data_IF_864234165713
#
_entry.id   IF_864234165713
#
_cell.length_a   1.000
_cell.length_b   1.000
_cell.length_c   1.000
_cell.angle_alpha   90.00
_cell.angle_beta   90.00
_cell.angle_gamma   90.00
#
_symmetry.space_group_name_H-M   'P 1'
#
loop_
_entity.id
_entity.type
_entity.pdbx_description
1 polymer ?
#
# COMPACT_ATOMS: atom_id res chain seq x y z
N UNK A 1 35.95 12.99 -51.35
CA UNK A 1 35.04 11.92 -50.99
C UNK A 1 35.76 11.60 -49.72
N UNK A 2 34.96 12.26 -48.57
CA UNK A 2 34.81 11.72 -47.13
C UNK A 2 33.90 12.73 -46.46
N UNK A 3 33.25 12.15 -45.36
CA UNK A 3 31.67 12.77 -44.79
C UNK A 3 32.05 14.06 -43.57
N UNK A 4 31.05 14.25 -43.50
CA UNK A 4 30.84 15.70 -42.28
C UNK A 4 30.41 15.10 -41.12
N UNK A 5 30.86 14.66 -40.06
CA UNK A 5 30.33 14.62 -38.45
C UNK A 5 30.81 14.73 -37.50
N UNK A 6 30.96 16.33 -37.15
CA UNK A 6 31.35 17.29 -35.72
C UNK A 6 30.40 17.87 -35.71
N UNK A 7 29.72 17.24 -34.89
CA UNK A 7 28.45 18.23 -34.10
C UNK A 7 27.68 17.85 -32.65
N UNK A 8 28.21 16.15 -32.30
CA UNK A 8 27.69 15.79 -30.96
C UNK A 8 28.74 15.17 -30.33
N UNK A 9 29.47 15.85 -29.34
CA UNK A 9 30.34 15.90 -28.45
C UNK A 9 30.55 17.01 -27.43
N UNK A 10 29.23 17.43 -27.22
CA UNK A 10 29.07 18.72 -25.99
C UNK A 10 28.24 18.77 -25.23
N UNK A 11 26.76 17.65 -25.11
CA UNK A 11 26.30 17.50 -24.16
C UNK A 11 26.11 16.74 -23.54
N UNK A 12 27.08 15.21 -22.99
CA UNK A 12 27.24 14.59 -22.43
C UNK A 12 28.34 14.55 -21.46
N UNK A 13 28.67 16.02 -21.07
CA UNK A 13 29.59 15.99 -19.41
C UNK A 13 29.31 16.90 -18.38
N UNK A 14 27.72 17.08 -18.64
CA UNK A 14 27.12 18.08 -17.25
C UNK A 14 26.17 17.02 -16.02
N UNK A 15 26.06 15.63 -16.46
CA UNK A 15 25.20 14.68 -16.17
C UNK A 15 26.35 13.61 -15.21
N UNK A 16 27.48 13.77 -14.31
CA UNK A 16 28.07 12.69 -13.50
C UNK A 16 28.93 12.77 -12.60
N UNK A 17 28.38 14.27 -12.03
CA UNK A 17 28.61 14.14 -10.56
C UNK A 17 27.27 13.56 -10.02
N UNK A 18 27.16 12.48 -9.75
CA UNK A 18 27.42 12.12 -8.86
C UNK A 18 27.57 12.29 -7.76
N UNK A 19 27.73 12.90 -6.28
CA UNK A 19 28.17 12.86 -5.18
C UNK A 19 27.98 10.99 -4.79
N UNK A 20 29.55 10.80 -5.08
CA UNK A 20 29.75 9.69 -3.81
C UNK A 20 29.62 10.73 -2.71
N UNK A 21 28.53 10.76 -1.85
CA UNK A 21 28.46 10.98 -0.88
C UNK A 21 29.32 9.42 0.05
N UNK A 22 30.16 10.21 1.04
CA UNK A 22 31.04 9.14 1.61
C UNK A 22 29.73 8.69 2.50
N UNK A 23 30.10 7.10 3.07
CA UNK A 23 29.23 6.41 3.81
C UNK A 23 29.42 6.98 4.87
N UNK A 24 28.80 8.31 5.42
CA UNK A 24 29.13 8.65 6.47
C UNK A 24 27.75 9.31 7.47
N UNK A 25 28.30 8.51 8.93
CA UNK A 25 27.31 8.07 10.01
C UNK A 25 26.57 7.35 9.42
N UNK A 26 26.82 6.07 10.68
CA UNK A 26 25.64 5.46 11.46
C UNK A 26 24.27 5.76 11.58
N UNK A 27 23.41 6.09 11.34
CA UNK A 27 22.39 6.92 11.61
C UNK A 27 22.12 6.45 12.83
N UNK A 28 21.44 7.27 13.86
CA UNK A 28 21.12 7.04 15.28
C UNK A 28 20.28 5.89 15.40
N UNK A 29 20.70 4.75 16.30
CA UNK A 29 19.81 3.00 16.34
C UNK A 29 18.64 3.59 16.56
N UNK A 30 17.63 3.46 15.91
CA UNK A 30 16.48 3.04 15.77
C UNK A 30 15.69 2.79 17.08
N UNK A 31 15.44 3.46 17.98
CA UNK A 31 14.43 3.71 19.02
C UNK A 31 13.39 2.43 18.88
N UNK A 32 13.29 1.58 18.99
CA UNK A 32 11.83 0.52 19.38
C UNK A 32 10.69 1.66 19.84
N UNK A 33 9.65 0.98 18.55
CA UNK A 33 8.58 1.59 18.14
C UNK A 33 8.05 1.97 19.97
N UNK A 34 7.46 2.86 20.12
CA UNK A 34 7.04 3.33 21.61
C UNK A 34 5.67 2.69 21.67
N UNK A 35 4.62 2.15 22.52
CA UNK A 35 3.33 1.86 22.94
C UNK A 35 2.64 3.30 22.73
N UNK A 36 3.26 4.75 23.08
CA UNK A 36 2.69 5.97 22.71
C UNK A 36 2.14 6.39 21.06
N UNK A 37 2.92 5.46 20.17
CA UNK A 37 2.89 5.80 19.03
C UNK A 37 1.65 4.99 18.39
N UNK A 38 1.14 4.30 19.22
CA UNK A 38 -0.49 3.29 18.72
C UNK A 38 -1.80 4.19 19.02
N UNK A 39 -2.64 3.85 18.08
CA UNK A 39 -3.95 5.15 18.29
C UNK A 39 -4.46 4.43 19.71
N UNK A 40 -5.66 5.28 20.47
CA UNK A 40 -5.56 4.14 21.33
C UNK A 40 -6.37 3.51 21.64
N UNK A 41 -6.15 2.27 22.15
CA UNK A 41 -7.21 1.62 21.92
C UNK A 41 -6.44 0.16 20.77
N UNK A 42 -5.41 0.56 20.14
CA UNK A 42 -4.78 -0.51 18.62
C UNK A 42 -4.08 -1.05 19.88
N UNK A 43 -4.24 -2.58 20.65
CA UNK A 43 -3.13 -3.85 20.38
C UNK A 43 -3.19 -4.51 19.63
N UNK A 44 -2.07 -4.14 18.45
CA UNK A 44 -1.79 -5.04 17.06
C UNK A 44 -1.09 -6.09 17.43
N UNK A 45 -1.70 -6.92 17.44
CA UNK A 45 -0.51 -8.48 17.56
C UNK A 45 0.48 -8.66 17.23
N UNK A 46 1.05 -7.92 16.18
CA UNK A 46 1.81 -8.09 14.83
C UNK A 46 3.13 -7.35 15.53
N UNK A 47 2.96 -6.11 16.14
CA UNK A 47 3.96 -5.36 17.36
C UNK A 47 4.45 -6.51 18.93
N UNK A 48 3.33 -7.14 19.25
CA UNK A 48 3.55 -7.74 20.51
C UNK A 48 4.92 -8.92 19.59
N UNK A 49 3.90 -9.67 18.31
CA UNK A 49 4.95 -10.90 17.92
C UNK A 49 6.79 -10.39 17.96
N UNK A 50 6.60 -8.80 17.74
CA UNK A 50 8.57 -8.12 17.80
C UNK A 50 8.91 -8.42 18.93
N UNK A 51 8.50 -8.82 20.00
CA UNK A 51 9.13 -8.76 21.25
C UNK A 51 9.17 -10.41 21.69
N UNK A 52 8.75 -11.08 20.88
CA UNK A 52 9.10 -12.64 21.00
C UNK A 52 10.12 -12.97 21.28
N UNK A 53 10.61 -14.35 21.90
CA UNK A 53 12.15 -14.61 22.24
C UNK A 53 12.43 -15.39 20.85
N UNK A 54 10.95 -16.14 20.01
CA UNK A 54 11.47 -16.73 18.65
C UNK A 54 11.44 -15.87 17.50
N UNK A 55 11.37 -14.68 17.97
CA UNK A 55 10.93 -13.61 16.58
C UNK A 55 12.15 -13.79 15.86
N UNK A 56 13.12 -13.17 16.59
CA UNK A 56 14.32 -13.32 15.45
C UNK A 56 14.59 -14.21 14.34
N UNK A 57 14.42 -15.57 15.04
CA UNK A 57 14.95 -17.06 14.04
C UNK A 57 13.80 -16.99 12.95
N UNK A 58 12.74 -16.45 12.82
CA UNK A 58 11.67 -16.63 11.70
C UNK A 58 11.60 -16.17 11.14
N UNK A 59 11.10 -16.31 9.63
CA UNK A 59 11.55 -15.57 8.42
C UNK A 59 10.09 -16.08 7.80
N UNK A 60 10.32 -15.28 6.42
CA UNK A 60 9.88 -15.40 5.16
C UNK A 60 9.14 -17.14 4.36
N UNK A 61 10.01 -17.57 4.72
CA UNK A 61 10.40 -19.27 4.15
C UNK A 61 10.25 -20.20 5.36
N UNK A 62 10.06 -19.68 6.37
CA UNK A 62 9.73 -20.37 7.84
C UNK A 62 8.94 -19.86 8.32
N UNK A 63 7.94 -19.55 8.38
CA UNK A 63 7.00 -18.55 9.27
C UNK A 63 6.55 -18.75 10.42
N UNK A 64 6.28 -20.60 10.81
CA UNK A 64 6.15 -20.78 12.13
C UNK A 64 4.81 -20.61 12.39
N UNK A 65 3.63 -20.74 11.60
CA UNK A 65 2.45 -20.17 11.36
C UNK A 65 1.89 -20.60 12.89
N UNK A 66 2.40 -22.13 13.68
CA UNK A 66 1.62 -22.62 14.75
C UNK A 66 2.23 -21.50 15.80
N UNK A 67 3.13 -20.79 16.06
CA UNK A 67 3.25 -20.22 17.07
C UNK A 67 1.75 -19.03 17.65
N UNK A 68 1.41 -19.13 18.64
CA UNK A 68 0.68 -18.38 18.96
C UNK A 68 0.72 -17.04 19.78
N UNK A 69 1.56 -16.41 19.22
CA UNK A 69 2.04 -15.36 19.63
C UNK A 69 3.10 -14.55 18.78
N UNK A 70 3.23 -15.17 17.22
CA UNK A 70 3.49 -15.06 16.51
C UNK A 70 2.68 -14.56 15.03
N UNK A 71 1.46 -14.77 15.23
CA UNK A 71 0.24 -14.81 14.27
C UNK A 71 -0.98 -15.05 15.29
N UNK A 72 -1.87 -14.05 14.84
CA UNK A 72 -3.28 -13.94 14.86
C UNK A 72 -3.98 -15.29 15.13
N UNK A 73 -4.96 -15.45 16.36
CA UNK A 73 -5.66 -16.94 16.09
C UNK A 73 -6.14 -17.21 14.92
N UNK A 74 -6.85 -15.98 13.75
CA UNK A 74 -7.35 -16.86 12.63
C UNK A 74 -6.26 -16.94 11.37
N UNK A 75 -4.62 -17.06 12.01
CA UNK A 75 -3.67 -17.47 10.44
C UNK A 75 -4.02 -18.87 10.26
N UNK A 76 -4.75 -19.49 11.05
CA UNK A 76 -4.88 -21.46 10.28
C UNK A 76 -5.96 -21.41 9.88
N UNK A 77 -7.09 -20.19 8.97
CA UNK A 77 -8.33 -19.92 8.36
C UNK A 77 -7.30 -18.91 7.07
N UNK A 78 -6.15 -18.53 6.98
CA UNK A 78 -5.83 -17.92 5.95
C UNK A 78 -5.47 -18.74 5.20
N UNK A 79 -5.16 -18.36 3.62
CA UNK A 79 -4.87 -19.32 2.25
C UNK A 79 -3.34 -19.02 2.24
N UNK A 80 -2.61 -18.29 2.87
CA UNK A 80 -1.45 -18.28 2.98
C UNK A 80 -0.46 -19.20 3.51
N UNK A 81 -1.20 -20.02 4.80
CA UNK A 81 -1.16 -20.76 5.97
C UNK A 81 -0.99 -21.85 5.40
N UNK A 82 -1.75 -22.33 4.62
CA UNK A 82 -2.26 -23.59 3.85
C UNK A 82 -1.04 -24.29 2.50
N UNK A 83 -0.66 -22.71 2.34
CA UNK A 83 0.58 -22.58 1.07
C UNK A 83 1.60 -23.90 1.67
N UNK A 84 1.82 -24.85 1.02
CA UNK A 84 2.96 -25.32 0.44
C UNK A 84 4.28 -24.53 -0.12
N UNK A 85 5.29 -24.46 -0.29
CA UNK A 85 6.29 -24.18 -1.02
C UNK A 85 7.31 -24.93 -1.37
N UNK A 86 7.77 -25.69 -2.56
CA UNK A 86 8.89 -26.54 -2.42
C UNK A 86 9.61 -26.15 -1.67
N UNK A 87 10.95 -26.52 -1.53
CA UNK A 87 12.22 -26.35 -0.59
C UNK A 87 12.85 -25.50 -1.69
N UNK A 88 14.14 -24.78 -1.48
CA UNK A 88 14.77 -24.20 -2.35
C UNK A 88 15.77 -23.77 -1.92
N UNK A 89 16.62 -23.26 -2.43
CA UNK A 89 18.19 -22.41 -1.85
C UNK A 89 17.71 -21.65 -0.69
N UNK A 90 18.30 -21.28 0.33
CA UNK A 90 18.66 -20.15 1.23
C UNK A 90 19.41 -19.31 1.21
N UNK A 91 19.42 -18.18 0.69
CA UNK A 91 20.78 -17.19 0.63
C UNK A 91 20.84 -16.09 2.44
N UNK A 92 21.51 -16.27 3.34
CA UNK A 92 21.36 -15.24 4.32
C UNK A 92 22.69 -14.67 4.03
N UNK A 93 22.78 -13.29 4.69
CA UNK A 93 23.47 -12.39 4.36
C UNK A 93 24.42 -12.30 4.66
N UNK A 94 25.57 -12.72 4.56
CA UNK A 94 27.04 -13.12 5.15
C UNK A 94 27.27 -12.02 6.36
N UNK A 95 27.02 -10.65 5.62
CA UNK A 95 27.98 -9.63 7.04
C UNK A 95 27.44 -8.80 7.10
N UNK A 96 26.19 -9.12 8.41
CA UNK A 96 24.64 -8.04 8.72
C UNK A 96 25.99 -6.91 9.44
N UNK A 97 25.11 -5.85 9.18
CA UNK A 97 26.07 -4.84 9.92
C UNK A 97 27.21 -4.06 8.58
N UNK A 98 26.98 -4.38 7.27
CA UNK A 98 27.96 -3.63 6.22
C UNK A 98 27.07 -4.40 5.13
N UNK A 99 26.96 -2.97 4.42
CA UNK A 99 26.05 -3.15 3.13
C UNK A 99 26.67 -3.35 1.61
N UNK A 100 25.98 -3.53 0.35
CA UNK A 100 26.69 -3.37 -0.99
C UNK A 100 25.78 -2.88 -1.65
N UNK A 101 26.13 -2.04 -2.63
CA UNK A 101 25.14 -1.94 -3.90
C UNK A 101 24.90 -2.76 -5.28
N UNK A 102 26.13 -3.83 -5.14
CA UNK A 102 25.81 -5.17 -6.05
C UNK A 102 25.64 -7.09 -5.25
N UNK A 103 24.27 -6.54 -4.31
CA UNK A 103 23.96 -7.53 -3.09
C UNK A 103 23.28 -8.32 -4.24
N UNK A 104 23.33 -8.57 -5.59
CA UNK A 104 22.98 -9.48 -6.55
C UNK A 104 24.13 -10.65 -6.88
N UNK A 105 25.19 -10.48 -6.25
CA UNK A 105 26.63 -11.29 -6.38
C UNK A 105 26.58 -12.26 -5.02
N UNK A 106 27.01 -13.33 -5.77
CA UNK A 106 27.03 -14.67 -4.75
C UNK A 106 28.40 -14.10 -3.58
N UNK A 107 29.37 -13.59 -3.62
CA UNK A 107 30.26 -13.18 -2.51
C UNK A 107 29.57 -13.05 -1.66
N UNK A 108 28.48 -12.14 -1.52
CA UNK A 108 28.17 -11.57 -0.45
C UNK A 108 26.95 -12.21 0.62
N UNK A 109 26.82 -13.75 -0.01
CA UNK A 109 25.68 -15.17 0.69
C UNK A 109 26.22 -15.80 1.41
N UNK A 110 25.26 -16.24 2.09
CA UNK A 110 26.06 -17.96 2.88
C UNK A 110 24.38 -18.42 2.47
N UNK A 111 25.19 -19.44 1.92
CA UNK A 111 24.00 -20.52 1.33
C UNK A 111 24.39 -21.88 2.43
N UNK A 112 23.44 -22.14 3.61
CA UNK A 112 23.56 -22.93 4.37
C UNK A 112 24.74 -23.11 5.34
N UNK A 113 24.62 -21.57 5.62
CA UNK A 113 26.35 -20.99 6.45
C UNK A 113 27.63 -21.18 5.84
N UNK A 114 27.34 -21.58 4.49
CA UNK A 114 28.44 -21.67 3.57
C UNK A 114 28.91 -20.25 2.78
N UNK A 115 29.85 -19.55 2.18
CA UNK A 115 29.44 -19.39 0.71
C UNK A 115 29.21 -19.68 -0.16
N UNK A 116 28.09 -18.94 -0.65
CA UNK A 116 27.21 -19.21 -1.79
C UNK A 116 28.36 -19.26 -2.85
N UNK A 117 27.52 -20.21 -4.06
CA UNK A 117 28.88 -20.23 -5.32
C UNK A 117 27.97 -19.70 -6.13
N UNK A 118 26.63 -19.47 -6.02
CA UNK A 118 25.69 -18.83 -7.34
C UNK A 118 25.05 -17.96 -6.52
N UNK A 119 24.57 -16.59 -7.57
CA UNK A 119 24.29 -15.41 -7.31
C UNK A 119 22.70 -15.60 -7.23
N UNK A 120 21.28 -14.59 -6.39
CA UNK A 120 20.06 -14.62 -6.59
C UNK A 120 19.80 -15.12 -8.05
N UNK A 121 18.67 -16.31 -7.93
CA UNK A 121 17.87 -16.88 -8.28
C UNK A 121 16.11 -16.54 -8.31
N UNK A 122 15.07 -16.61 -9.38
CA UNK A 122 13.74 -16.23 -9.21
C UNK A 122 13.74 -17.05 -8.34
N UNK A 123 13.75 -18.30 -8.06
CA UNK A 123 13.31 -18.78 -6.93
C UNK A 123 14.30 -19.29 -5.82
N UNK A 124 15.07 -18.37 -5.47
CA UNK A 124 15.55 -18.19 -4.21
C UNK A 124 15.22 -17.59 -3.04
N UNK A 125 15.19 -17.89 -1.49
CA UNK A 125 15.11 -17.17 -0.37
C UNK A 125 16.07 -16.61 -0.15
N UNK A 126 15.76 -15.12 0.19
CA UNK A 126 16.75 -14.57 0.71
C UNK A 126 16.56 -14.08 2.18
N UNK A 127 18.06 -14.10 3.04
CA UNK A 127 17.49 -13.60 4.50
C UNK A 127 18.58 -12.93 5.06
N UNK A 128 17.81 -11.13 5.14
CA UNK A 128 19.30 -10.13 5.61
C UNK A 128 18.59 -10.36 7.49
N UNK A 129 19.89 -10.77 8.28
CA UNK A 129 19.41 -11.12 9.26
C UNK A 129 19.09 -9.56 10.02
N UNK A 130 19.44 -9.75 11.30
CA UNK A 130 19.04 -8.49 12.36
C UNK A 130 20.51 -8.18 12.60
N UNK A 131 20.98 -6.85 12.86
CA UNK A 131 22.14 -6.74 12.88
C UNK A 131 22.51 -4.73 13.86
N UNK A 132 23.41 -4.97 14.86
CA UNK A 132 23.25 -4.22 15.84
C UNK A 132 23.69 -2.49 15.02
N UNK A 133 23.89 -2.40 14.09
CA UNK A 133 23.70 -1.42 13.27
C UNK A 133 23.28 -1.29 11.60
N UNK A 134 22.85 -0.22 11.22
CA UNK A 134 22.05 0.10 10.25
C UNK A 134 22.91 -0.63 9.15
N UNK A 135 22.74 -1.15 8.01
CA UNK A 135 23.22 -1.51 6.77
C UNK A 135 22.05 -1.74 5.49
N UNK A 136 22.71 -1.48 4.11
CA UNK A 136 21.88 -0.69 3.31
C UNK A 136 22.20 -2.10 2.18
N UNK A 137 21.57 -2.75 1.35
CA UNK A 137 22.00 -4.16 0.83
C UNK A 137 20.96 -3.75 -0.58
N UNK A 138 21.78 -3.46 -1.89
CA UNK A 138 21.11 -2.93 -3.30
C UNK A 138 20.60 -4.41 -3.63
N UNK A 139 19.56 -4.39 -3.60
CA UNK A 139 18.82 -5.71 -5.09
C UNK A 139 18.62 -5.44 -6.40
N UNK A 140 19.34 -4.32 -6.90
CA UNK A 140 19.52 -4.03 -8.39
C UNK A 140 20.36 -4.50 -9.12
N UNK A 141 20.10 -5.24 -10.06
CA UNK A 141 20.75 -6.07 -10.96
C UNK A 141 21.39 -5.54 -12.24
N UNK A 142 21.17 -4.29 -11.85
CA UNK A 142 21.60 -3.01 -12.86
C UNK A 142 20.41 -2.84 -14.52
N UNK A 143 19.43 -3.75 -14.36
CA UNK A 143 18.70 -3.71 -15.05
C UNK A 143 17.54 -2.39 -14.83
N UNK A 144 17.33 -1.45 -15.43
CA UNK A 144 16.61 -0.03 -15.24
C UNK A 144 14.93 -0.50 -15.26
N UNK A 145 14.70 -1.51 -15.95
CA UNK A 145 13.12 -1.80 -16.49
C UNK A 145 13.46 -3.03 -16.66
N UNK A 146 13.73 -3.62 -15.65
CA UNK A 146 12.71 -5.25 -15.52
C UNK A 146 13.37 -5.89 -13.97
N UNK A 147 12.44 -5.46 -13.21
CA UNK A 147 12.58 -6.09 -11.75
C UNK A 147 12.79 -7.23 -11.81
N UNK A 148 14.25 -7.72 -11.57
CA UNK A 148 14.65 -8.65 -10.71
C UNK A 148 13.57 -9.83 -9.86
N UNK A 149 13.57 -10.85 -9.67
CA UNK A 149 12.51 -11.31 -8.75
C UNK A 149 13.26 -12.49 -8.06
N UNK A 150 12.80 -12.73 -6.80
CA UNK A 150 12.90 -13.84 -5.77
C UNK A 150 11.48 -14.41 -5.71
N UNK A 151 11.71 -15.38 -4.70
CA UNK A 151 10.77 -15.74 -4.25
C UNK A 151 10.38 -15.48 -2.43
N UNK A 152 11.35 -15.68 -1.52
CA UNK A 152 11.29 -14.68 -0.19
C UNK A 152 12.14 -13.98 -0.05
N UNK A 153 11.53 -13.00 0.99
CA UNK A 153 12.29 -11.82 1.57
C UNK A 153 11.99 -11.88 3.20
N UNK A 154 12.93 -11.87 3.38
CA UNK A 154 13.18 -11.34 4.93
C UNK A 154 14.15 -10.58 5.42
N UNK A 155 13.41 -9.36 5.67
CA UNK A 155 14.43 -8.58 6.21
C UNK A 155 14.52 -7.92 7.49
N UNK A 156 15.58 -8.14 8.16
CA UNK A 156 15.46 -8.34 9.90
C UNK A 156 16.13 -6.86 10.16
N UNK A 157 16.14 -6.78 11.34
CA UNK A 157 16.01 -5.00 12.41
C UNK A 157 17.46 -4.29 11.69
N UNK A 158 16.93 -3.48 11.47
CA UNK A 158 18.19 -2.77 10.93
C UNK A 158 18.84 -2.97 9.31
N UNK A 159 18.45 -4.03 8.85
CA UNK A 159 18.78 -4.26 7.75
C UNK A 159 18.04 -3.20 6.75
N UNK A 160 18.33 -2.15 5.61
CA UNK A 160 17.35 -1.54 5.07
C UNK A 160 18.01 -2.53 3.50
N UNK A 161 16.98 -2.46 2.87
CA UNK A 161 16.72 -3.40 1.01
C UNK A 161 16.57 -2.06 0.26
N UNK A 162 17.31 -2.03 -0.93
CA UNK A 162 16.94 -0.79 -1.91
C UNK A 162 17.11 -1.89 -3.47
N UNK A 163 16.47 -0.73 -4.37
CA UNK A 163 16.28 -1.17 -5.81
C UNK A 163 14.95 -1.71 -6.43
N UNK A 164 14.93 -1.88 -7.44
CA UNK A 164 13.50 -1.90 -8.43
C UNK A 164 13.91 -3.69 -8.23
N UNK A 165 12.82 -3.83 -7.44
CA UNK A 165 12.65 -5.71 -7.39
C UNK A 165 11.44 -6.35 -6.88
N UNK A 166 10.96 -7.64 -8.01
CA UNK A 166 9.26 -8.22 -7.15
C UNK A 166 9.84 -9.36 -6.06
N UNK A 167 8.86 -9.80 -5.55
CA UNK A 167 8.65 -11.28 -4.58
C UNK A 167 7.38 -11.36 -5.48
N UNK A 168 8.41 -12.75 -5.38
CA UNK A 168 6.92 -13.78 -5.73
C UNK A 168 5.96 -14.61 -4.67
N UNK A 169 6.65 -14.96 -3.73
CA UNK A 169 6.08 -15.58 -2.66
C UNK A 169 5.99 -14.32 -0.94
N UNK A 170 6.06 -15.09 0.18
CA UNK A 170 6.76 -14.52 1.54
C UNK A 170 7.25 -13.31 1.19
N UNK A 171 7.06 -12.07 1.78
CA UNK A 171 7.77 -10.99 2.57
C UNK A 171 7.39 -10.96 3.62
N UNK A 172 8.74 -10.72 4.31
CA UNK A 172 8.63 -10.20 6.53
C UNK A 172 9.82 -9.14 6.22
N UNK A 173 8.83 -8.05 6.50
CA UNK A 173 9.61 -6.51 7.01
C UNK A 173 9.31 -6.61 8.16
N UNK A 174 10.23 -7.00 9.29
CA UNK A 174 10.80 -7.59 10.47
C UNK A 174 11.12 -6.04 11.55
N UNK A 175 10.30 -5.33 12.80
CA UNK A 175 10.61 -4.44 13.29
C UNK A 175 11.92 -3.82 13.22
N UNK A 176 11.96 -2.70 12.70
CA UNK A 176 13.12 -1.71 12.43
C UNK A 176 14.07 -2.08 11.14
N UNK A 177 13.22 -3.53 10.16
CA UNK A 177 13.75 -3.04 8.93
C UNK A 177 12.93 -2.28 8.25
N UNK A 178 13.55 -2.00 6.47
CA UNK A 178 13.25 -1.08 5.65
C UNK A 178 13.49 -1.61 4.20
N UNK A 179 12.32 -1.54 3.82
CA UNK A 179 12.71 -1.53 2.33
C UNK A 179 12.40 -0.32 1.03
N UNK A 180 13.12 -0.07 0.24
CA UNK A 180 12.74 0.81 -0.71
C UNK A 180 13.20 0.54 -2.55
N UNK A 181 11.89 0.77 -2.96
CA UNK A 181 11.61 0.46 -4.26
C UNK A 181 11.01 -0.63 -4.26
N UNK A 182 10.69 -1.61 -3.78
CA UNK A 182 10.07 -2.86 -3.75
C UNK A 182 8.64 -2.64 -4.88
N UNK A 183 8.74 -2.93 -6.20
CA UNK A 183 8.36 -2.75 -7.69
C UNK A 183 6.92 -3.42 -7.81
N UNK A 184 6.50 -5.41 -7.15
CA UNK A 184 5.50 -5.50 -7.48
C UNK A 184 5.47 -6.97 -6.72
N UNK A 185 4.07 -7.09 -6.99
CA UNK A 185 3.98 -8.88 -6.01
C UNK A 185 3.46 -9.71 -7.02
N UNK A 186 4.48 -10.70 -7.41
CA UNK A 186 3.91 -11.79 -8.73
C UNK A 186 3.66 -12.91 -8.30
N UNK A 187 3.65 -13.65 -9.65
CA UNK A 187 3.71 -15.03 -9.44
C UNK A 187 2.27 -15.77 -9.06
N UNK A 188 2.62 -17.15 -8.56
CA UNK A 188 1.55 -18.11 -8.21
C UNK A 188 1.54 -18.13 -6.83
N UNK A 189 0.34 -18.96 -6.33
CA UNK A 189 0.49 -19.42 -4.67
C UNK A 189 -0.04 -18.52 -3.69
N UNK A 190 -0.41 -17.93 -2.61
CA UNK A 190 -1.37 -17.79 -1.57
C UNK A 190 0.20 -17.40 -0.43
N UNK A 191 0.55 -15.80 -0.28
CA UNK A 191 1.59 -15.50 0.13
C UNK A 191 0.92 -14.71 1.49
N UNK A 192 2.03 -14.05 2.34
CA UNK A 192 1.88 -13.06 3.27
C UNK A 192 2.85 -11.80 2.99
N UNK A 193 2.83 -11.09 2.96
CA UNK A 193 3.22 -9.76 3.01
C UNK A 193 3.05 -9.65 4.46
N UNK A 194 4.21 -8.97 5.45
CA UNK A 194 4.25 -8.35 6.62
C UNK A 194 5.19 -7.64 6.93
N UNK A 195 4.54 -6.31 7.51
CA UNK A 195 5.43 -5.26 8.01
C UNK A 195 5.17 -5.20 9.56
N UNK A 196 6.07 -5.22 10.34
CA UNK A 196 5.93 -4.96 11.66
C UNK A 196 6.74 -3.80 12.45
N UNK A 197 7.03 -2.90 11.56
CA UNK A 197 6.72 -1.38 11.86
C UNK A 197 5.74 -0.40 12.16
N UNK A 198 5.71 0.26 13.17
CA UNK A 198 4.38 0.85 13.87
C UNK A 198 4.65 2.26 12.99
N UNK A 199 5.51 2.90 12.42
CA UNK A 199 5.09 4.17 12.36
C UNK A 199 4.32 4.58 11.04
N UNK A 200 3.01 5.45 11.77
CA UNK A 200 2.03 5.71 10.94
C UNK A 200 2.72 7.33 10.78
N UNK A 201 4.07 7.68 10.30
CA UNK A 201 4.61 9.02 10.32
C UNK A 201 5.42 9.11 9.09
N UNK A 202 4.65 10.19 8.44
CA UNK A 202 5.56 10.74 6.90
C UNK A 202 6.94 11.05 7.03
N UNK A 203 7.67 11.00 7.88
CA UNK A 203 9.27 11.29 8.43
C UNK A 203 10.03 10.15 7.87
N UNK A 204 11.04 10.53 7.25
CA UNK A 204 11.93 10.05 6.15
C UNK A 204 12.50 8.63 6.93
N UNK A 205 11.57 8.09 7.66
CA UNK A 205 11.29 7.07 8.42
C UNK A 205 10.62 5.69 8.47
N UNK A 206 9.40 6.22 7.50
CA UNK A 206 8.43 5.34 7.09
C UNK A 206 8.48 4.65 5.94
N UNK A 207 7.91 3.22 5.98
CA UNK A 207 8.03 2.28 4.82
C UNK A 207 7.73 2.49 3.64
N UNK A 208 7.94 3.38 3.12
CA UNK A 208 7.61 3.86 1.52
C UNK A 208 8.26 2.54 0.51
N UNK A 209 7.12 1.20 0.13
CA UNK A 209 7.70 0.43 -0.56
C UNK A 209 7.89 0.84 -1.59
N UNK A 210 7.29 1.34 -2.53
CA UNK A 210 7.90 2.14 -3.65
C UNK A 210 7.47 3.53 -4.15
N UNK A 211 8.32 4.56 -4.80
CA UNK A 211 7.52 5.23 -5.88
C UNK A 211 6.19 4.39 -6.55
N UNK A 212 6.74 3.50 -7.59
CA UNK A 212 5.38 2.51 -7.90
C UNK A 212 5.60 0.90 -7.57
N UNK A 213 3.50 0.64 -7.30
CA UNK A 213 3.71 -0.61 -6.40
C UNK A 213 2.59 -1.36 -7.60
N UNK A 214 2.89 -2.89 -7.93
CA UNK A 214 1.97 -3.61 -8.99
C UNK A 214 1.78 -4.77 -8.51
N UNK A 215 0.19 -4.71 -8.14
CA UNK A 215 -0.16 -6.54 -8.14
C UNK A 215 -0.39 -7.39 -9.11
N UNK A 216 0.50 -8.61 -9.16
CA UNK A 216 0.21 -9.28 -10.71
C UNK A 216 0.31 -10.22 -10.02
N UNK A 217 -0.48 -11.06 -9.23
CA UNK A 217 -0.28 -12.98 -8.80
C UNK A 217 -1.46 -13.58 -9.95
N UNK A 218 -1.16 -14.82 -10.19
CA UNK A 218 -2.35 -15.76 -11.08
C UNK A 218 -3.92 -15.70 -10.70
N UNK A 219 -4.37 -16.43 -11.57
CA UNK A 219 -5.71 -15.93 -10.80
C UNK A 219 -6.80 -16.37 -9.96
N UNK A 220 -5.66 -17.70 -9.46
CA UNK A 220 -6.10 -18.36 -8.09
C UNK A 220 -5.26 -18.14 -6.96
N UNK A 221 -4.49 -17.01 -7.32
CA UNK A 221 -3.09 -16.75 -6.15
C UNK A 221 -3.51 -15.68 -5.32
N UNK A 222 -3.38 -15.60 -4.34
CA UNK A 222 -3.49 -14.15 -3.56
C UNK A 222 -1.99 -13.74 -2.90
N UNK A 223 -2.74 -12.70 -2.29
CA UNK A 223 -1.06 -11.66 -1.42
C UNK A 223 -2.01 -11.42 -0.32
N UNK A 224 -1.91 -11.46 1.18
CA UNK A 224 -2.00 -10.83 2.36
C UNK A 224 -1.08 -9.70 3.16
N UNK A 225 -1.40 -8.63 2.73
CA UNK A 225 -1.05 -7.61 3.51
C UNK A 225 -1.43 -7.20 4.93
N UNK A 226 -0.21 -7.88 5.64
CA UNK A 226 -0.02 -7.50 7.27
C UNK A 226 0.52 -6.36 7.62
N UNK A 227 -0.42 -5.26 8.18
CA UNK A 227 1.06 -4.42 9.25
C UNK A 227 0.32 -3.19 8.12
N UNK A 228 1.20 -1.92 8.28
CA UNK A 228 1.11 -0.72 7.67
C UNK A 228 2.01 -0.82 6.08
N UNK A 229 1.56 -0.42 5.12
CA UNK A 229 2.06 -0.17 3.72
C UNK A 229 1.58 1.44 3.34
N UNK A 230 2.70 1.78 2.18
CA UNK A 230 2.69 2.73 1.81
C UNK A 230 2.88 3.13 -0.05
N UNK A 231 2.75 3.39 -0.53
CA UNK A 231 3.21 4.20 -2.12
C UNK A 231 3.45 5.33 -1.74
N UNK A 232 4.38 5.85 -2.80
CA UNK A 232 4.52 7.49 -2.80
C UNK A 232 3.95 7.54 -4.06
N UNK A 233 3.69 7.05 -5.43
CA UNK A 233 3.06 7.43 -6.41
C UNK A 233 2.40 6.52 -6.72
N UNK A 234 2.18 5.55 -7.11
CA UNK A 234 1.00 4.77 -7.69
C UNK A 234 1.17 3.42 -7.06
N UNK A 235 -0.43 2.65 -6.96
CA UNK A 235 -0.65 1.38 -6.31
C UNK A 235 -1.72 1.00 -7.81
N UNK A 236 -0.92 -0.35 -8.07
CA UNK A 236 -1.78 -0.75 -9.30
C UNK A 236 -2.40 -2.12 -9.32
N UNK A 237 -3.69 -2.43 -9.36
CA UNK A 237 -3.75 -4.14 -8.80
C UNK A 237 -4.67 -4.68 -10.32
N UNK A 238 -3.47 -5.55 -11.14
CA UNK A 238 -3.70 -6.00 -12.21
C UNK A 238 -4.31 -7.31 -12.12
N UNK A 239 -4.40 -8.41 -11.45
CA UNK A 239 -4.79 -9.70 -11.41
C UNK A 239 -4.51 -10.08 -10.52
N UNK A 240 -5.64 -11.43 -9.99
CA UNK A 240 -5.55 -12.54 -8.72
C UNK A 240 -5.74 -11.44 -7.44
N UNK A 241 -5.89 -11.65 -6.07
CA UNK A 241 -6.28 -11.44 -4.85
C UNK A 241 -5.53 -11.02 -3.88
N UNK A 242 -5.98 -9.45 -4.02
CA UNK A 242 -4.56 -8.93 -3.14
C UNK A 242 -5.92 -8.61 -1.70
N UNK A 243 -5.32 -9.28 -0.47
CA UNK A 243 -6.10 -8.60 1.05
C UNK A 243 -5.26 -7.65 2.02
N UNK A 244 -6.02 -7.22 2.21
CA UNK A 244 -6.16 -6.17 3.21
C UNK A 244 -6.48 -6.82 4.96
N UNK A 245 -5.12 -7.55 5.22
CA UNK A 245 -5.46 -7.56 6.59
C UNK A 245 -5.76 -7.68 8.05
N UNK A 246 -6.41 -8.01 8.48
CA UNK A 246 -7.31 -7.66 10.14
C UNK A 246 -6.32 -5.81 10.53
N UNK A 247 -7.69 -5.16 10.76
CA UNK A 247 -5.97 -3.89 11.56
C UNK A 247 -5.06 -3.49 10.83
N UNK A 248 -4.99 -3.97 9.35
CA UNK A 248 -3.92 -3.26 8.68
C UNK A 248 -4.32 -2.33 7.75
N UNK A 249 -3.27 -1.43 7.51
CA UNK A 249 -2.99 -0.52 6.45
C UNK A 249 -2.96 -0.65 5.11
N UNK A 250 -3.20 -0.16 4.27
CA UNK A 250 -2.55 0.14 2.90
C UNK A 250 -2.84 1.50 2.42
N UNK A 251 -1.79 2.88 2.30
CA UNK A 251 -2.14 4.20 1.85
C UNK A 251 -1.57 4.26 0.13
N UNK A 252 -2.36 4.18 -0.40
CA UNK A 252 -2.24 4.07 -1.48
C UNK A 252 -1.30 5.56 -2.33
N UNK A 253 -0.47 5.29 -3.08
CA UNK A 253 0.31 6.93 -3.59
C UNK A 253 -0.91 8.01 -3.65
N UNK A 254 -0.17 9.53 -4.28
CA UNK A 254 -0.90 10.71 -4.26
C UNK A 254 -1.10 10.99 -5.63
N UNK A 255 -0.21 10.49 -6.78
CA UNK A 255 -0.38 11.05 -8.51
C UNK A 255 -1.08 10.34 -9.62
N UNK A 256 -1.03 8.70 -9.31
CA UNK A 256 -1.69 7.96 -9.93
C UNK A 256 -2.74 7.48 -9.40
N UNK A 257 -3.96 7.42 -10.17
CA UNK A 257 -5.33 6.73 -9.48
C UNK A 257 -4.97 5.36 -10.01
N UNK A 258 -5.16 4.78 -8.68
CA UNK A 258 -5.43 2.92 -7.89
C UNK A 258 -6.71 2.53 -8.87
N UNK A 259 -6.04 1.24 -9.83
CA UNK A 259 -7.13 0.60 -10.57
C UNK A 259 -7.59 -0.84 -10.16
N UNK A 260 -8.43 -1.18 -9.98
CA UNK A 260 -9.15 -2.82 -9.83
C UNK A 260 -9.33 -3.08 -10.89
N UNK A 261 -8.18 -3.50 -11.48
CA UNK A 261 -8.80 -4.24 -13.04
C UNK A 261 -9.36 -5.07 -13.28
N UNK A 262 -10.06 -5.62 -13.79
CA UNK A 262 -11.37 -6.94 -14.65
C UNK A 262 -10.78 -8.07 -13.59
N UNK A 263 -9.77 -8.58 -13.70
CA UNK A 263 -8.78 -10.06 -13.52
C UNK A 263 -8.28 -9.63 -12.01
N UNK A 264 -8.55 -8.75 -11.37
CA UNK A 264 -7.83 -8.46 -9.73
C UNK A 264 -9.32 -8.30 -9.21
N UNK A 265 -8.60 -8.64 -7.86
CA UNK A 265 -10.00 -8.19 -6.54
C UNK A 265 -8.67 -8.14 -5.10
N UNK A 266 -9.80 -6.99 -4.82
CA UNK A 266 -9.17 -6.54 -3.84
C UNK A 266 -10.40 -6.97 -2.54
N UNK A 267 -9.50 -7.39 -1.57
CA UNK A 267 -10.37 -7.33 -0.05
C UNK A 267 -10.13 -6.99 0.71
N UNK A 268 -11.04 -5.93 1.73
CA UNK A 268 -10.14 -5.74 3.14
C UNK A 268 -10.54 -6.37 4.26
N UNK A 269 -10.28 -6.99 5.00
CA UNK A 269 -10.64 -7.63 6.12
C UNK A 269 -11.44 -6.82 7.34
N UNK A 270 -11.89 -7.26 8.55
CA UNK A 270 -12.12 -6.52 10.09
C UNK A 270 -11.48 -5.64 10.47
N UNK A 271 -11.14 -4.52 10.06
CA UNK A 271 -10.74 -2.90 11.32
C UNK A 271 -9.35 -3.41 10.05
N UNK A 272 -9.01 -3.78 8.81
CA UNK A 272 -8.59 -3.25 7.58
C UNK A 272 -8.67 -1.49 6.98
N UNK A 273 -7.51 -1.31 6.37
CA UNK A 273 -7.99 0.04 6.18
C UNK A 273 -7.18 0.04 4.54
N UNK A 274 -7.80 0.83 3.52
CA UNK A 274 -7.40 0.60 2.04
C UNK A 274 -7.77 2.42 1.70
N UNK A 275 -6.81 3.22 1.89
CA UNK A 275 -6.86 4.47 1.59
C UNK A 275 -6.66 5.17 0.65
N UNK A 276 -6.93 6.21 0.07
CA UNK A 276 -5.19 7.72 -0.66
C UNK A 276 -4.79 7.65 0.78
N UNK A 277 -3.31 7.66 0.45
CA UNK A 277 -2.35 8.74 0.91
C UNK A 277 -2.85 10.13 1.85
N UNK A 278 -3.40 10.58 0.70
CA UNK A 278 -3.41 11.77 0.86
C UNK A 278 -4.31 12.08 -0.31
N UNK A 279 -5.19 13.39 -0.83
CA UNK A 279 -5.62 13.69 -1.81
C UNK A 279 -5.37 13.68 -3.23
N UNK A 280 -5.74 12.74 -3.87
CA UNK A 280 -5.05 12.80 -5.59
C UNK A 280 -5.61 13.62 -6.44
N UNK A 281 -4.77 15.00 -6.70
CA UNK A 281 -5.35 16.03 -7.25
C UNK A 281 -5.30 15.62 -9.40
N UNK A 282 -4.86 14.41 -9.51
CA UNK A 282 -5.51 13.46 -10.76
C UNK A 282 -6.96 13.02 -10.78
N UNK A 283 -8.12 13.65 -11.53
CA UNK A 283 -8.76 12.98 -11.79
C UNK A 283 -9.32 11.86 -10.91
N UNK A 284 -9.80 10.34 -10.29
CA UNK A 284 -10.44 9.43 -9.36
C UNK A 284 -9.19 9.10 -8.86
N UNK A 285 -10.27 8.73 -7.56
CA UNK A 285 -9.02 8.17 -6.33
C UNK A 285 -9.03 6.42 -6.35
N UNK A 286 -9.72 6.18 -6.83
CA UNK A 286 -9.85 4.59 -7.04
C UNK A 286 -11.00 4.19 -8.48
N UNK A 287 -10.35 3.63 -9.23
CA UNK A 287 -11.38 3.22 -10.51
C UNK A 287 -11.16 1.76 -10.37
N UNK A 288 -12.42 0.89 -10.21
CA UNK A 288 -13.05 -0.73 -10.07
C UNK A 288 -13.44 -1.11 -11.09
N UNK A 289 -12.62 -1.92 -12.01
CA UNK A 289 -13.20 -2.73 -13.02
C UNK A 289 -13.36 -4.02 -12.79
N UNK A 290 -12.47 -4.77 -11.71
CA UNK A 290 -12.73 -5.84 -10.91
C UNK A 290 -13.58 -5.65 -10.11
N UNK A 291 -13.16 -6.41 -8.60
CA UNK A 291 -14.19 -6.83 -7.01
C UNK A 291 -12.98 -6.03 -6.10
N UNK A 292 -14.10 -5.55 -5.70
CA UNK A 292 -13.74 -4.84 -4.07
C UNK A 292 -14.51 -5.90 -3.20
N UNK A 293 -13.99 -6.26 -2.05
CA UNK A 293 -14.99 -7.19 -1.35
C UNK A 293 -14.88 -6.89 0.08
N UNK A 294 -15.64 -6.81 0.76
CA UNK A 294 -15.26 -6.49 2.15
C UNK A 294 -15.74 -7.56 3.00
N UNK A 295 -14.48 -7.83 3.55
CA UNK A 295 -14.70 -9.29 4.19
C UNK A 295 -14.46 -10.43 2.82
N UNK A 296 -14.18 -11.81 3.15
CA UNK A 296 -14.52 -12.87 2.64
C UNK A 296 -15.46 -13.83 3.13
N UNK A 297 -16.04 -14.82 2.34
CA UNK A 297 -16.66 -15.45 2.61
C UNK A 297 -16.80 -16.40 3.42
N UNK A 298 -15.79 -17.07 3.07
CA UNK A 298 -15.12 -18.00 4.55
C UNK A 298 -14.46 -16.94 5.41
N UNK A 299 -14.28 -15.89 5.61
CA UNK A 299 -13.45 -14.59 6.90
C UNK A 299 -14.79 -13.15 7.01
N UNK A 300 -15.86 -13.43 6.86
CA UNK A 300 -16.78 -12.25 7.00
C UNK A 300 -16.34 -11.39 7.81
N UNK A 301 -16.71 -9.78 7.91
CA UNK A 301 -16.43 -9.03 8.60
C UNK A 301 -16.80 -9.21 10.30
N UNK A 302 -16.21 -9.06 11.11
CA UNK A 302 -16.72 -8.90 12.62
C UNK A 302 -16.04 -8.05 13.36
N UNK A 303 -15.56 -7.08 12.75
CA UNK A 303 -15.60 -5.50 13.21
C UNK A 303 -15.37 -4.37 11.63
N UNK A 304 -15.59 -3.56 11.78
CA UNK A 304 -15.67 -2.46 10.27
C UNK A 304 -14.47 -2.07 9.77
N UNK A 305 -14.95 -2.40 8.23
CA UNK A 305 -13.46 -1.92 7.00
C UNK A 305 -13.83 -0.72 6.95
N UNK A 306 -12.56 -0.15 6.23
CA UNK A 306 -12.33 1.37 5.49
C UNK A 306 -12.11 1.43 4.49
N UNK A 307 -13.23 2.45 3.68
CA UNK A 307 -12.27 2.47 2.22
C UNK A 307 -12.17 4.25 2.07
N UNK A 308 -10.96 4.27 2.66
CA UNK A 308 -10.85 6.08 2.86
C UNK A 308 -10.36 6.46 1.03
N UNK A 309 -11.38 7.62 0.75
CA UNK A 309 -11.06 8.40 -0.53
C UNK A 309 -10.92 9.74 -0.40
N UNK A 310 -10.18 10.33 -1.50
CA UNK A 310 -9.81 11.80 -1.20
C UNK A 310 -10.90 12.85 -1.29
N UNK A 311 -11.03 13.83 -0.69
CA UNK A 311 -11.83 14.95 -1.08
C UNK A 311 -11.77 15.87 -2.48
N UNK A 312 -12.96 15.38 -3.60
CA UNK A 312 -13.27 16.09 -4.39
C UNK A 312 -13.62 17.86 -4.76
N UNK A 313 -13.28 19.08 -5.56
CA UNK A 313 -13.38 20.32 -5.48
C UNK A 313 -11.84 20.94 -5.03
N UNK A 314 -10.92 20.46 -4.64
CA UNK A 314 -9.83 21.34 -4.60
C UNK A 314 -8.97 21.60 -5.72
N UNK A 315 -9.44 21.15 -7.30
CA UNK A 315 -8.97 22.36 -7.59
C UNK A 315 -9.57 23.28 -8.49
N UNK A 316 -10.79 23.55 -8.24
CA UNK A 316 -12.04 24.73 -8.15
C UNK A 316 -11.01 26.00 -7.39
N UNK A 317 -10.32 25.60 -6.52
CA UNK A 317 -9.94 26.48 -5.53
C UNK A 317 -8.41 26.73 -6.01
N UNK A 318 -7.70 25.94 -6.30
CA UNK A 318 -5.83 25.71 -6.87
C UNK A 318 -5.89 26.46 -8.22
N UNK A 319 -7.03 26.07 -9.05
CA UNK A 319 -6.98 26.40 -10.43
C UNK A 319 -5.55 25.78 -10.94
N UNK A 320 -4.88 26.32 -12.20
CA UNK A 320 -3.98 25.67 -12.79
C UNK A 320 -1.90 25.93 -11.74
N UNK A 321 -2.81 26.52 -10.53
CA UNK A 321 -1.06 27.15 -9.98
C UNK A 321 -1.09 25.79 -8.81
N UNK A 322 -1.97 24.97 -8.59
CA UNK A 322 -1.64 23.98 -7.37
C UNK A 322 -0.52 22.90 -8.26
N UNK A 323 -0.25 22.97 -9.73
CA UNK A 323 0.93 22.18 -9.94
C UNK A 323 -0.12 20.84 -10.67
N UNK A 324 -1.63 20.46 -10.36
CA UNK A 324 -2.22 19.68 -10.99
C UNK A 324 -3.19 20.32 -12.18
N UNK A 325 -4.22 19.05 -12.67
CA UNK A 325 -4.92 19.40 -13.72
C UNK A 325 -6.24 20.06 -13.05
N UNK A 326 -7.01 21.53 -13.87
CA UNK A 326 -7.94 21.59 -13.40
C UNK A 326 -8.99 20.33 -13.20
N UNK A 327 -10.19 20.92 -12.50
CA UNK A 327 -11.22 19.63 -11.68
C UNK A 327 -11.70 19.68 -13.24
N UNK A 328 -11.83 18.56 -13.35
CA UNK A 328 -12.65 18.06 -14.55
C UNK A 328 -14.31 17.22 -14.14
N UNK A 329 -15.03 16.87 -15.32
CA UNK A 329 -16.08 16.01 -14.53
C UNK A 329 -16.00 15.07 -13.90
N UNK A 330 -14.28 14.41 -14.25
CA UNK A 330 -14.10 12.65 -13.40
C UNK A 330 -13.05 12.90 -11.82
N UNK A 331 -13.36 14.32 -11.83
CA UNK A 331 -13.33 14.72 -10.00
C UNK A 331 -13.65 13.84 -9.16
N UNK A 332 -13.14 11.91 -9.09
CA UNK A 332 -14.42 11.16 -8.20
C UNK A 332 -13.66 10.70 -7.38
N UNK A 333 -14.13 10.58 -6.37
CA UNK A 333 -13.20 9.44 -5.58
C UNK A 333 -13.23 8.35 -5.54
N UNK A 334 -14.66 7.67 -6.18
CA UNK A 334 -14.61 6.43 -6.58
C UNK A 334 -15.52 6.77 -7.44
N UNK A 335 -14.57 5.25 -8.62
CA UNK A 335 -15.66 5.13 -10.00
C UNK A 335 -15.85 3.45 -10.08
N UNK A 336 -17.19 3.05 -9.87
CA UNK A 336 -17.68 1.33 -9.85
C UNK A 336 -17.80 1.02 -11.81
N UNK A 337 -17.03 0.92 -12.06
CA UNK A 337 -16.77 1.04 -13.66
C UNK A 337 -18.10 -0.44 -13.93
N UNK A 338 -19.03 -0.57 -14.87
CA UNK A 338 -19.92 -1.33 -15.45
C UNK A 338 -19.20 -2.97 -15.30
N UNK A 339 -18.41 -3.34 -15.27
CA UNK A 339 -17.85 -4.42 -15.09
C UNK A 339 -17.42 -4.39 -13.35
N UNK A 340 -16.90 -3.65 -12.65
CA UNK A 340 -16.72 -3.40 -11.57
C UNK A 340 -18.35 -3.98 -10.94
N UNK A 341 -17.41 -4.48 -9.26
CA UNK A 341 -18.93 -4.54 -8.43
C UNK A 341 -17.98 -4.52 -6.78
N UNK A 342 -19.01 -4.11 -6.08
CA UNK A 342 -18.52 -3.57 -4.57
C UNK A 342 -19.35 -4.88 -3.62
N UNK A 343 -18.84 -6.01 -3.05
CA UNK A 343 -19.82 -6.84 -2.38
C UNK A 343 -18.88 -6.69 -0.74
N UNK A 344 -20.28 -6.88 0.46
CA UNK A 344 -19.82 -6.99 1.50
C UNK A 344 -20.08 -8.41 1.81
N UNK A 345 -19.11 -8.86 2.73
CA UNK A 345 -19.88 -10.30 3.16
C UNK A 345 -18.91 -9.92 4.69
N UNK A 346 -20.41 -9.77 5.83
CA UNK A 346 -20.82 -9.60 6.90
C UNK A 346 -21.08 -10.84 8.16
N UNK A 347 -20.99 -10.63 8.95
CA UNK A 347 -21.30 -11.65 10.03
C UNK A 347 -22.75 -10.62 10.69
N UNK A 348 -22.22 -9.41 10.22
CA UNK A 348 -23.55 -8.77 11.23
C UNK A 348 -23.74 -7.20 10.62
N UNK A 349 -24.48 -7.44 9.45
CA UNK A 349 -24.37 -5.95 8.57
C UNK A 349 -25.01 -4.61 9.13
N UNK A 350 -25.48 -4.84 10.20
CA UNK A 350 -26.03 -3.47 11.29
C UNK A 350 -25.23 -3.40 11.84
N UNK A 351 -23.86 -3.87 11.98
CA UNK A 351 -22.55 -3.92 12.68
C UNK A 351 -21.21 -3.79 12.48
N UNK A 352 -20.84 -4.51 11.39
CA UNK A 352 -19.70 -4.65 10.72
C UNK A 352 -19.55 -4.40 9.72
N UNK A 353 -19.07 -3.52 9.25
CA UNK A 353 -19.70 -2.66 7.59
C UNK A 353 -18.14 -2.09 6.67
N UNK A 354 -18.48 -2.28 5.54
CA UNK A 354 -17.45 -1.60 4.99
C UNK A 354 -18.28 0.15 4.97
N UNK A 355 -16.91 1.00 5.81
CA UNK A 355 -17.12 2.34 5.75
C UNK A 355 -16.65 3.13 5.09
N UNK A 356 -17.08 3.58 3.78
CA UNK A 356 -16.82 4.23 2.67
C UNK A 356 -16.67 5.79 3.41
N UNK A 357 -15.74 6.67 3.31
CA UNK A 357 -15.40 7.98 3.91
C UNK A 357 -14.63 8.55 3.55
N UNK A 358 -14.80 10.39 2.77
CA UNK A 358 -13.70 10.70 2.87
C UNK A 358 -12.71 10.78 4.04
N UNK A 359 -11.42 10.20 3.57
CA UNK A 359 -10.46 9.93 4.34
C UNK A 359 -9.94 11.09 5.59
N UNK A 360 -10.24 10.64 6.35
CA UNK A 360 -9.95 11.26 8.05
C UNK A 360 -9.05 11.43 8.20
N UNK A 361 -7.68 11.17 7.66
CA UNK A 361 -6.05 11.39 7.88
C UNK A 361 -5.76 12.61 8.30
N UNK A 362 -6.44 13.66 9.17
CA UNK A 362 -7.21 14.52 9.08
C UNK A 362 -6.27 16.24 9.39
N UNK A 363 -5.26 15.96 8.96
CA UNK A 363 -4.42 16.87 9.35
C UNK A 363 -2.79 17.15 8.41
N UNK A 364 -2.77 16.41 7.08
CA UNK A 364 -2.15 15.82 6.43
C UNK A 364 -1.55 17.63 5.02
N UNK A 365 -1.50 18.50 6.11
CA UNK A 365 -0.80 19.95 5.71
C UNK A 365 0.61 19.50 4.87
N UNK A 366 0.98 18.39 5.08
CA UNK A 366 2.69 18.10 4.46
C UNK A 366 2.41 17.85 3.24
N UNK A 367 0.96 17.65 2.66
CA UNK A 367 0.72 17.45 1.04
C UNK A 367 0.87 19.14 0.48
N UNK A 368 0.58 20.38 1.17
CA UNK A 368 -0.07 21.14 0.80
C UNK A 368 1.63 22.02 0.59
N UNK A 369 2.62 21.53 1.54
CA UNK A 369 3.90 21.81 1.74
C UNK A 369 4.21 21.01 0.49
N UNK A 370 4.14 20.02 0.23
CA UNK A 370 4.84 19.23 -1.20
C UNK A 370 4.51 19.56 -2.53
N UNK A 371 3.40 19.72 -2.39
CA UNK A 371 2.51 20.57 -4.17
C UNK A 371 2.96 21.38 -4.11
N UNK A 372 3.51 22.21 -3.03
CA UNK A 372 4.62 23.71 -3.20
C UNK A 372 5.88 23.29 -3.24
N UNK A 373 6.91 22.04 -4.19
CA UNK A 373 8.15 22.00 -3.93
C UNK A 373 8.66 23.04 -4.23
N UNK A 374 8.11 24.52 -5.05
CA UNK A 374 9.07 25.88 -4.93
C UNK A 374 8.09 26.77 -4.36
N UNK A 375 6.55 26.82 -3.80
CA UNK A 375 6.25 27.44 -3.01
C UNK A 375 5.27 27.52 -1.65
N UNK A 376 5.84 27.00 -0.51
CA UNK A 376 5.57 26.57 0.82
C UNK A 376 4.27 27.73 1.15
N UNK A 377 3.41 27.04 1.07
CA UNK A 377 1.59 27.95 1.23
C UNK A 377 1.32 28.31 2.99
N UNK A 378 2.44 28.27 3.24
CA UNK A 378 2.38 28.62 4.79
C UNK A 378 1.66 30.26 5.10
N UNK A 379 0.84 30.32 5.31
CA UNK A 379 0.57 32.12 5.62
C UNK A 379 0.09 32.50 4.24
N UNK A 380 -0.33 31.29 3.26
CA UNK A 380 -0.98 31.95 1.97
C UNK A 380 -2.49 31.88 2.36
N UNK A 381 -3.60 33.17 2.21
CA UNK A 381 -5.10 32.94 2.30
C UNK A 381 -5.36 31.86 1.56
N UNK A 382 -4.72 31.54 0.58
CA UNK A 382 -5.67 30.51 -0.14
C UNK A 382 -5.72 28.99 0.55
N UNK A 383 -4.56 28.55 1.75
CA UNK A 383 -4.83 27.29 2.56
C UNK A 383 -6.28 27.46 3.86
N UNK A 384 -6.34 28.73 4.28
CA UNK A 384 -6.80 29.23 5.12
C UNK A 384 -8.28 28.97 4.56
N UNK A 385 -8.75 29.55 3.14
CA UNK A 385 -9.93 29.14 2.04
C UNK A 385 -9.99 27.79 1.80
N UNK A 386 -9.04 26.68 1.88
CA UNK A 386 -9.31 25.53 1.71
C UNK A 386 -9.38 24.38 2.86
N UNK A 387 -8.93 25.04 3.88
CA UNK A 387 -9.19 24.92 5.35
C UNK A 387 -11.62 24.98 5.22
N UNK A 388 -11.78 25.87 4.83
CA UNK A 388 -13.19 25.89 5.08
C UNK A 388 -13.75 25.60 4.30
N UNK A 389 -13.50 24.71 3.16
CA UNK A 389 -14.21 23.83 2.38
C UNK A 389 -14.49 22.68 2.87
N UNK A 390 -16.15 21.97 2.28
CA UNK A 390 -16.27 20.92 3.06
C UNK A 390 -15.80 19.85 2.62
N UNK A 391 -14.75 18.95 3.33
CA UNK A 391 -14.24 17.80 2.96
C UNK A 391 -15.00 16.79 2.69
N UNK A 392 -15.79 16.51 1.43
CA UNK A 392 -16.84 15.66 1.06
C UNK A 392 -16.60 14.51 -0.32
N UNK A 393 -16.90 13.01 -0.44
CA UNK A 393 -16.67 12.91 -1.56
C UNK A 393 -17.16 12.41 -2.40
N UNK A 394 -17.30 12.76 -3.87
CA UNK A 394 -18.28 11.86 -5.15
C UNK A 394 -17.92 11.15 -5.30
N UNK A 395 -18.89 10.15 -5.94
CA UNK A 395 -19.02 8.67 -6.82
C UNK A 395 -19.56 8.34 -8.14
N UNK A 396 -19.23 7.76 -8.56
CA UNK A 396 -19.72 7.10 -9.84
C UNK A 396 -19.77 5.97 -10.06
N UNK A 397 -21.35 5.56 -10.24
CA UNK A 397 -21.57 3.53 -9.72
C UNK A 397 -22.05 3.34 -10.94
N UNK A 398 -21.99 2.87 -12.01
CA UNK A 398 -22.02 2.17 -13.42
C UNK A 398 -22.22 0.71 -13.13
N UNK A 399 -21.50 0.00 -12.29
CA UNK A 399 -21.60 -1.41 -11.96
C UNK A 399 -22.33 -1.63 -10.83
N UNK A 400 -21.81 -3.17 -10.08
CA UNK A 400 -22.94 -4.04 -9.51
C UNK A 400 -22.57 -2.83 -7.78
N UNK A 401 -23.14 -2.54 -6.74
CA UNK A 401 -23.07 -2.67 -5.79
C UNK A 401 -24.07 -3.28 -4.65
N UNK A 402 -23.38 -4.03 -3.74
CA UNK A 402 -24.13 -4.66 -1.96
C UNK A 402 -24.32 -3.43 -0.96
N UNK A 403 -25.32 -2.85 -1.02
CA UNK A 403 -25.82 -1.93 -0.42
C UNK A 403 -26.04 -2.08 1.09
N UNK A 404 -26.38 -2.89 1.52
CA UNK A 404 -26.37 -4.28 2.94
C UNK A 404 -25.20 -4.22 3.09
N UNK A 405 -24.90 -3.52 4.87
CA UNK A 405 -23.62 -3.37 5.21
C UNK A 405 -22.44 -2.26 4.54
N UNK A 406 -22.62 -1.44 4.23
CA UNK A 406 -22.19 -0.32 3.36
C UNK A 406 -22.68 0.60 4.51
N UNK A 407 -21.94 1.76 5.02
CA UNK A 407 -22.11 2.52 5.99
C UNK A 407 -21.07 3.82 4.80
N UNK A 408 -22.23 4.93 4.45
CA UNK A 408 -21.95 6.20 4.06
C UNK A 408 -21.37 6.82 4.70
N UNK A 409 -20.69 7.50 4.48
CA UNK A 409 -19.72 8.77 5.52
C UNK A 409 -18.87 10.00 4.52
N UNK A 410 -19.33 11.32 5.18
CA UNK A 410 -18.74 12.27 4.48
C UNK A 410 -19.08 12.68 2.96
N UNK A 411 -20.09 12.12 2.92
CA UNK A 411 -20.64 12.29 1.11
C UNK A 411 -21.31 13.80 1.28
N UNK A 412 -21.08 14.31 -0.80
CA UNK A 412 -21.35 15.41 -0.45
C UNK A 412 -23.43 14.84 -0.90
N UNK A 413 -23.96 16.48 -1.18
CA UNK A 413 -25.44 16.03 -1.69
C UNK A 413 -25.63 16.00 -3.22
N UNK A 414 -26.12 14.72 -3.43
CA UNK A 414 -25.92 14.36 -5.01
C UNK A 414 -24.62 13.82 -5.70
N UNK A 415 -23.74 13.78 -4.32
CA UNK A 415 -22.18 13.64 -4.80
C UNK A 415 -22.36 11.85 -5.28
N UNK A 416 -23.61 10.79 -5.53
CA UNK A 416 -23.18 9.79 -5.58
C UNK A 416 -24.65 9.38 -7.05
N UNK A 417 -23.47 9.73 -7.93
CA UNK A 417 -23.92 9.24 -9.55
C UNK A 417 -24.23 7.34 -10.13
N UNK A 418 -25.46 7.55 -9.64
CA UNK A 418 -26.02 6.26 -9.94
C UNK A 418 -27.11 6.11 -11.02
N UNK A 419 -27.03 4.24 -11.80
CA UNK A 419 -28.37 4.44 -13.02
C UNK A 419 -29.84 4.40 -12.05
N UNK A 420 -29.35 3.70 -10.64
CA UNK A 420 -30.98 3.24 -9.87
C UNK A 420 -30.48 3.29 -8.78
N UNK A 421 -31.32 4.04 -7.70
CA UNK A 421 -30.58 4.34 -6.45
C UNK A 421 -30.79 3.37 -5.02
N UNK A 422 -30.50 2.87 -4.53
CA UNK A 422 -31.15 1.17 -3.28
C UNK A 422 -32.41 2.03 -3.00
N UNK A 423 -33.34 1.31 -2.73
CA UNK A 423 -34.69 1.13 -1.88
C UNK A 423 -34.43 1.56 -0.83
N UNK A 424 -34.54 2.85 -0.01
CA UNK A 424 -33.74 3.31 1.22
C UNK A 424 -35.43 2.53 2.31
N UNK A 425 -36.31 2.44 1.86
CA UNK A 425 -37.42 1.95 2.43
C UNK A 425 -37.42 0.37 2.77
N UNK A 426 -36.74 -0.07 2.19
CA UNK A 426 -36.47 -1.58 2.30
C UNK A 426 -35.79 -1.57 3.42
N UNK A 427 -36.46 -1.52 4.75
CA UNK A 427 -35.43 -2.26 6.18
C UNK A 427 -34.24 -3.45 5.96
N UNK A 428 -33.21 -3.33 6.06
CA UNK A 428 -32.46 -3.96 6.25
C UNK A 428 -31.51 -4.20 4.36
N UNK A 429 -31.64 -3.39 3.41
CA UNK A 429 -31.73 -3.70 2.12
C UNK A 429 -30.74 -2.19 2.11
N UNK A 430 -30.71 -1.16 2.28
CA UNK A 430 -30.12 -0.26 1.83
C UNK A 430 -29.09 -0.01 2.38
N UNK A 431 -27.78 0.80 2.10
CA UNK A 431 -26.70 1.54 3.14
C UNK A 431 -26.74 2.41 4.31
N UNK A 432 -26.43 2.45 5.80
CA UNK A 432 -26.17 2.90 6.82
C UNK A 432 -25.70 4.73 6.35
N UNK A 433 -26.25 5.44 7.12
CA UNK A 433 -25.80 6.75 6.81
C UNK A 433 -24.67 7.33 7.87
N UNK A 434 -23.57 7.97 7.74
CA UNK A 434 -22.81 8.30 8.63
C UNK A 434 -23.44 9.85 9.07
N UNK A 435 -23.17 10.84 10.31
CA UNK A 435 -23.50 11.96 10.77
C UNK A 435 -22.85 13.04 9.80
N UNK A 436 -21.51 12.67 9.18
CA UNK A 436 -20.72 13.49 7.96
C UNK A 436 -20.95 13.86 6.63
N UNK A 437 -22.53 13.03 6.49
CA UNK A 437 -23.36 13.49 4.90
C UNK A 437 -23.57 14.99 4.78
N UNK A 438 -23.56 15.48 3.94
CA UNK A 438 -24.59 16.64 3.57
C UNK A 438 -26.02 16.56 3.27
N UNK A 439 -26.81 16.55 3.68
CA UNK A 439 -27.98 16.58 3.58
C UNK A 439 -28.83 15.37 4.31
N UNK A 440 -29.63 14.63 3.48
CA UNK A 440 -30.69 13.52 4.08
C UNK A 440 -30.43 12.29 3.21
N UNK A 441 -30.12 11.49 3.26
CA UNK A 441 -30.09 10.09 3.02
C UNK A 441 -30.14 9.94 1.23
N UNK A 442 -31.44 10.05 1.08
CA UNK A 442 -32.36 10.31 -0.77
C UNK A 442 -31.58 11.26 -1.16
N UNK A 443 -31.37 12.67 -0.79
CA UNK A 443 -30.55 13.41 -1.21
C UNK A 443 -29.23 13.40 -1.92
N UNK A 444 -28.03 12.52 -1.25
CA UNK A 444 -27.24 11.74 -1.61
C UNK A 444 -26.56 11.32 -3.00
N UNK A 445 -28.00 10.92 -3.32
CA UNK A 445 -28.01 10.32 -5.32
C UNK A 445 -28.60 11.40 -5.82
N UNK A 446 -27.84 11.06 -7.44
CA UNK A 446 -28.36 11.47 -8.50
C UNK A 446 -28.16 10.96 -9.40
N UNK A 447 -28.83 10.87 -10.94
CA UNK A 447 -28.77 10.18 -12.00
C UNK A 447 -26.84 10.14 -12.30
N UNK A 448 -26.81 9.16 -13.08
CA UNK A 448 -25.87 9.28 -13.80
C UNK A 448 -25.49 10.40 -14.71
N UNK A 449 -23.87 11.02 -15.01
CA UNK A 449 -23.77 12.27 -15.54
C UNK A 449 -23.92 11.56 -17.30
N UNK A 450 -24.55 12.31 -18.29
CA UNK A 450 -24.46 12.01 -19.07
C UNK A 450 -23.07 12.24 -19.89
#
# INVERSE_FOLDING_TARGET
MLKPYLCILLILLAAARMHAGAADAAGPASSEPTTKDMRPGEDLWYVRAARLPCYAKVSAHEPHFSEPGLWDGDVQATLYSKQVWPKTRVLTWAKPGSGAKDGWEAKYWLEDGKPATMGISVDTDLVLPDAGAGYTVSLTDGRKYQPSAFRHLTIGAQACVVGHFSVKGNLWIKAGGKVMFLDSAVGGGHTFWRNDNLTNGWDARGVSLVDHFHFSKLADSSAEFIGIYHSEDNWQFHSGLFIVAGGSEIGMGNRTPPRIDKDATVAILGGGYLARRSNCDWADDLTIDGKLLAGLPERPLTRDARLGLGWKSKGVFLGSKGGGRMPGPDDLGLVVTQGGSVTVHSSDPAKFRLVINCSRRDDDWGQIEIISRDHPLHGDPLIAKLKELPRRTDMEIRGTITWNGILLDGIRAGGIHIATPPDLAAHGKGPAFGTDNEGKPAGLFAPLRK
#
